data_IF_911824294452
#
_entry.id   IF_911824294452
#
_cell.length_a   1.000
_cell.length_b   1.000
_cell.length_c   1.000
_cell.angle_alpha   90.00
_cell.angle_beta   90.00
_cell.angle_gamma   90.00
#
_symmetry.space_group_name_H-M   'P 1'
#
loop_
_entity.id
_entity.type
_entity.pdbx_description
1 polymer ?
#
# COMPACT_ATOMS: atom_id res chain seq x y z
N UNK A 1 -38.10 25.07 -5.97
CA UNK A 1 -37.91 23.67 -6.19
C UNK A 1 -35.85 23.62 -6.22
N UNK A 2 -35.53 24.87 -6.26
CA UNK A 2 -34.11 24.93 -5.91
C UNK A 2 -32.88 25.08 -4.73
N UNK A 3 -34.28 24.84 -4.09
CA UNK A 3 -33.28 24.62 -2.34
C UNK A 3 -32.89 23.65 -1.66
N UNK A 4 -34.08 22.72 -2.03
CA UNK A 4 -34.06 21.59 -1.08
C UNK A 4 -32.84 20.60 -1.97
N UNK A 5 -32.38 20.89 -3.30
CA UNK A 5 -31.45 20.37 -4.25
C UNK A 5 -29.80 20.45 -4.03
N UNK A 6 -29.68 22.01 -3.43
CA UNK A 6 -28.51 22.02 -2.79
C UNK A 6 -28.00 21.56 -1.15
N UNK A 7 -29.51 21.60 -0.43
CA UNK A 7 -29.08 21.02 0.40
C UNK A 7 -29.17 19.62 0.34
N UNK A 8 -29.38 18.74 0.13
CA UNK A 8 -29.27 17.14 -0.25
C UNK A 8 -27.88 17.22 -1.07
N UNK A 9 -27.40 17.84 -2.23
CA UNK A 9 -26.38 17.80 -2.73
C UNK A 9 -25.27 18.26 -1.60
N UNK A 10 -25.31 18.84 -0.76
CA UNK A 10 -23.90 19.70 0.04
C UNK A 10 -24.49 18.59 1.07
N UNK A 11 -25.15 17.83 1.58
CA UNK A 11 -25.19 16.31 2.39
C UNK A 11 -24.78 14.87 2.17
N UNK A 12 -25.11 15.09 1.22
CA UNK A 12 -24.14 13.98 0.52
C UNK A 12 -22.56 14.11 -0.03
N UNK A 13 -22.21 15.24 -0.31
CA UNK A 13 -21.07 15.74 -0.37
C UNK A 13 -20.33 15.66 0.83
N UNK A 14 -21.24 16.25 2.12
CA UNK A 14 -20.46 15.68 3.58
C UNK A 14 -20.35 14.57 4.06
N UNK A 15 -20.95 13.47 3.72
CA UNK A 15 -21.16 12.61 4.03
C UNK A 15 -20.62 11.66 3.15
N UNK A 16 -19.89 11.82 2.12
CA UNK A 16 -19.14 11.33 1.19
C UNK A 16 -17.42 11.45 1.68
N UNK A 17 -17.17 12.92 1.90
CA UNK A 17 -15.94 13.61 2.51
C UNK A 17 -15.65 12.62 4.24
N UNK A 18 -16.77 13.01 4.48
CA UNK A 18 -16.61 12.20 6.16
C UNK A 18 -16.07 10.81 6.25
N UNK A 19 -16.65 9.74 4.87
CA UNK A 19 -16.55 8.69 4.67
C UNK A 19 -15.40 8.61 4.61
N UNK A 20 -14.54 9.29 3.84
CA UNK A 20 -13.01 9.19 3.04
C UNK A 20 -12.13 9.91 3.96
N UNK A 21 -12.28 10.56 4.84
CA UNK A 21 -11.35 10.63 5.99
C UNK A 21 -11.53 9.51 7.13
N UNK A 22 -12.40 9.28 7.54
CA UNK A 22 -12.90 7.59 8.27
C UNK A 22 -11.98 6.57 7.80
N UNK A 23 -11.61 6.69 6.37
CA UNK A 23 -11.30 5.36 5.86
C UNK A 23 -9.52 5.82 6.06
N UNK A 24 -9.04 6.91 5.41
CA UNK A 24 -7.65 7.34 5.94
C UNK A 24 -7.11 7.33 7.04
N UNK A 25 -8.50 7.72 8.12
CA UNK A 25 -7.70 7.70 9.67
C UNK A 25 -7.61 6.20 10.12
N UNK A 26 -8.99 5.41 9.35
CA UNK A 26 -8.74 3.89 10.02
C UNK A 26 -7.65 3.37 9.31
N UNK A 27 -7.53 3.54 7.86
CA UNK A 27 -6.22 3.15 7.44
C UNK A 27 -5.07 3.10 8.28
N UNK A 28 -4.31 4.68 9.17
CA UNK A 28 -3.66 5.08 9.00
C UNK A 28 -3.04 4.53 10.27
N UNK A 29 -4.44 4.37 11.58
CA UNK A 29 -4.49 3.77 12.77
C UNK A 29 -3.88 2.27 12.23
N UNK A 30 -4.77 1.73 11.53
CA UNK A 30 -4.03 0.00 11.63
C UNK A 30 -2.70 -0.12 11.05
N UNK A 31 -2.44 0.71 10.37
CA UNK A 31 -1.18 0.30 9.51
C UNK A 31 -0.20 0.61 10.74
N UNK A 32 -0.39 1.66 11.42
CA UNK A 32 0.17 2.21 12.45
C UNK A 32 1.00 1.19 13.86
N UNK A 33 -0.45 0.50 14.04
CA UNK A 33 -0.50 -0.13 14.76
C UNK A 33 0.44 -1.99 14.53
N UNK A 34 0.49 -2.42 13.22
CA UNK A 34 1.27 -3.33 13.17
C UNK A 34 2.56 -3.64 13.23
N UNK A 35 3.46 -2.57 12.98
CA UNK A 35 4.90 -2.18 13.43
C UNK A 35 5.23 -2.33 14.94
N UNK A 36 4.27 -1.84 15.86
CA UNK A 36 4.22 -1.98 17.54
C UNK A 36 3.88 -3.06 17.54
N UNK A 37 2.92 -3.92 17.39
CA UNK A 37 2.32 -5.47 17.69
C UNK A 37 3.61 -6.50 17.07
N UNK A 38 4.26 -6.12 15.79
CA UNK A 38 5.23 -6.40 15.49
C UNK A 38 6.34 -7.00 16.47
N UNK A 39 6.69 -5.73 17.32
CA UNK A 39 8.03 -5.30 18.37
C UNK A 39 7.81 -5.93 19.79
N UNK A 40 5.99 -6.09 19.97
CA UNK A 40 5.62 -6.03 21.17
C UNK A 40 6.04 -8.34 20.94
N UNK A 41 5.42 -8.49 19.95
CA UNK A 41 6.24 -10.43 19.79
C UNK A 41 7.26 -10.51 19.57
N UNK A 42 8.08 -9.63 19.04
CA UNK A 42 9.87 -9.95 19.09
C UNK A 42 10.11 -9.11 20.74
N UNK A 43 9.89 -8.66 21.50
CA UNK A 43 10.60 -8.31 22.94
C UNK A 43 10.29 -9.77 23.82
N UNK A 44 8.94 -10.08 23.49
CA UNK A 44 8.54 -11.46 24.28
C UNK A 44 8.98 -13.06 23.48
N UNK A 45 9.96 -12.71 22.71
CA UNK A 45 10.66 -14.08 21.64
C UNK A 45 9.49 -14.60 20.59
N UNK A 46 8.84 -14.16 20.28
CA UNK A 46 7.33 -14.73 19.85
C UNK A 46 7.53 -14.55 17.92
N UNK A 47 8.90 -13.64 17.68
CA UNK A 47 8.77 -13.63 16.05
C UNK A 47 10.44 -13.89 15.70
N UNK A 48 10.35 -15.56 15.74
CA UNK A 48 11.75 -16.29 15.47
C UNK A 48 12.10 -15.76 13.56
N UNK A 49 13.15 -15.07 13.11
CA UNK A 49 13.01 -15.00 11.75
C UNK A 49 12.72 -16.00 10.97
N UNK A 50 13.18 -17.62 10.67
CA UNK A 50 13.06 -18.41 10.20
C UNK A 50 11.56 -18.70 9.95
N UNK A 51 10.84 -18.56 10.70
CA UNK A 51 9.40 -18.79 10.39
C UNK A 51 8.23 -18.58 9.95
N UNK A 52 8.68 -17.21 9.68
CA UNK A 52 7.65 -15.83 8.85
C UNK A 52 6.63 -16.21 9.78
N UNK A 53 6.33 -16.31 10.45
CA UNK A 53 5.16 -16.61 11.63
C UNK A 53 4.13 -15.01 11.37
N UNK A 54 4.91 -14.12 11.41
CA UNK A 54 4.24 -12.62 11.24
C UNK A 54 3.55 -12.34 10.13
N UNK A 55 3.91 -13.16 9.05
CA UNK A 55 3.34 -12.98 7.72
C UNK A 55 2.11 -13.81 7.76
N UNK A 56 1.71 -14.45 8.17
CA UNK A 56 0.51 -15.57 8.59
C UNK A 56 -0.88 -14.96 8.92
N UNK A 57 -0.61 -14.33 9.88
CA UNK A 57 -1.58 -13.17 9.99
C UNK A 57 -1.87 -12.06 9.00
N UNK A 58 -1.07 -11.74 8.28
CA UNK A 58 -0.94 -10.62 7.29
C UNK A 58 -1.78 -11.43 6.25
N UNK A 59 -1.56 -12.27 5.50
CA UNK A 59 -1.61 -13.30 4.06
C UNK A 59 -3.20 -13.46 4.23
N UNK A 60 -3.97 -13.84 5.65
CA UNK A 60 -4.68 -14.34 6.17
C UNK A 60 -5.77 -13.46 5.98
N UNK A 61 -5.62 -12.50 6.40
CA UNK A 61 -6.39 -11.34 7.08
C UNK A 61 -6.84 -10.95 5.22
N UNK A 62 -6.22 -11.03 4.44
CA UNK A 62 -6.00 -10.36 3.08
C UNK A 62 -7.02 -11.23 2.44
N UNK A 63 -7.23 -12.56 2.94
CA UNK A 63 -8.13 -13.45 2.10
C UNK A 63 -9.51 -13.07 2.82
N UNK A 64 -9.65 -12.98 4.01
CA UNK A 64 -11.16 -12.46 4.69
C UNK A 64 -11.43 -11.47 4.34
N UNK A 65 -10.61 -10.12 3.42
CA UNK A 65 -11.04 -9.20 2.70
C UNK A 65 -12.36 -9.57 2.01
N UNK A 66 -12.10 -10.64 1.11
CA UNK A 66 -12.49 -11.29 0.12
C UNK A 66 -14.20 -11.81 0.75
N UNK A 67 -14.65 -11.49 1.48
CA UNK A 67 -15.62 -11.59 2.04
C UNK A 67 -16.73 -10.38 2.30
N UNK A 68 -16.01 -8.79 1.80
CA UNK A 68 -16.56 -7.93 1.64
C UNK A 68 -17.78 -8.12 0.78
N UNK A 69 -18.58 -7.13 0.69
CA UNK A 69 -19.61 -7.26 -0.33
C UNK A 69 -18.95 -6.73 -1.97
N UNK A 70 -18.81 -7.75 -3.01
CA UNK A 70 -18.70 -7.72 -4.27
C UNK A 70 -19.92 -7.69 -5.18
N UNK A 71 -19.92 -7.04 -6.25
CA UNK A 71 -20.70 -7.04 -7.38
C UNK A 71 -19.99 -8.37 -8.54
N UNK A 72 -18.82 -8.54 -8.60
CA UNK A 72 -18.25 -9.91 -9.23
C UNK A 72 -17.87 -11.05 -8.41
N UNK A 73 -18.25 -12.15 -8.98
CA UNK A 73 -17.99 -13.70 -8.10
C UNK A 73 -16.21 -13.75 -8.52
N UNK A 74 -15.26 -14.37 -6.93
CA UNK A 74 -14.29 -14.71 -7.48
C UNK A 74 -13.88 -15.40 -8.75
N UNK A 75 -14.61 -16.60 -8.71
CA UNK A 75 -14.62 -17.44 -10.10
C UNK A 75 -14.01 -16.69 -11.40
N UNK A 76 -14.78 -15.85 -11.46
CA UNK A 76 -14.95 -14.75 -13.13
C UNK A 76 -14.16 -14.04 -12.87
N UNK A 77 -12.93 -13.56 -12.04
CA UNK A 77 -11.66 -13.06 -11.85
C UNK A 77 -10.35 -13.84 -12.97
N UNK A 78 -9.50 -12.65 -13.34
CA UNK A 78 -8.85 -13.09 -13.95
C UNK A 78 -7.58 -13.37 -13.26
N UNK A 79 -7.31 -14.78 -12.56
CA UNK A 79 -6.31 -15.23 -11.98
C UNK A 79 -5.14 -15.40 -12.12
N UNK A 80 -4.48 -15.04 -13.62
CA UNK A 80 -3.44 -15.18 -13.76
C UNK A 80 -2.73 -13.56 -13.51
N UNK A 81 -3.99 -12.68 -13.24
CA UNK A 81 -3.17 -11.28 -12.97
C UNK A 81 -2.85 -11.27 -11.01
N UNK A 82 -3.60 -12.43 -10.71
CA UNK A 82 -3.57 -12.04 -9.51
C UNK A 82 -2.46 -12.90 -9.06
N UNK A 83 -2.34 -13.80 -9.64
CA UNK A 83 -1.06 -14.59 -9.44
C UNK A 83 0.63 -14.05 -9.74
N UNK A 84 0.17 -13.33 -10.41
CA UNK A 84 1.58 -12.66 -11.43
C UNK A 84 1.92 -11.21 -9.58
N UNK A 85 0.55 -10.45 -9.34
CA UNK A 85 0.78 -9.39 -8.04
C UNK A 85 1.18 -10.41 -7.19
N UNK A 86 0.52 -11.71 -6.90
CA UNK A 86 0.83 -12.15 -5.69
C UNK A 86 2.93 -12.87 -5.24
N UNK A 87 3.08 -13.12 -6.87
CA UNK A 87 4.28 -13.93 -6.98
C UNK A 87 5.55 -12.12 -7.00
N UNK A 88 4.85 -11.64 -7.27
CA UNK A 88 5.38 -10.12 -6.77
C UNK A 88 5.86 -9.84 -5.62
N UNK A 89 4.38 -9.96 -4.81
CA UNK A 89 4.33 -9.67 -3.45
C UNK A 89 5.18 -10.35 -2.50
N UNK A 90 5.21 -11.65 -2.72
CA UNK A 90 6.20 -12.87 -1.80
C UNK A 90 7.42 -12.72 -2.10
N UNK A 91 8.05 -12.31 -3.73
CA UNK A 91 9.48 -12.18 -3.61
C UNK A 91 9.66 -11.09 -2.82
N UNK A 92 8.87 -9.69 -2.78
CA UNK A 92 9.41 -8.88 -1.93
C UNK A 92 9.28 -8.75 -0.87
N UNK A 93 8.56 -9.48 -0.06
CA UNK A 93 8.22 -9.53 1.33
C UNK A 93 9.38 -10.67 1.82
N UNK A 94 9.97 -11.63 1.35
CA UNK A 94 11.10 -12.47 1.27
C UNK A 94 12.06 -11.42 0.79
N UNK A 95 12.50 -10.81 0.04
CA UNK A 95 13.83 -9.56 0.21
C UNK A 95 13.65 -8.66 0.72
N UNK A 96 12.57 -8.54 1.73
CA UNK A 96 12.25 -7.42 2.74
C UNK A 96 12.86 -8.06 4.24
N UNK A 97 12.65 -9.21 4.12
CA UNK A 97 12.87 -9.68 5.11
C UNK A 97 14.03 -10.68 5.47
N UNK A 98 14.58 -10.86 3.94
CA UNK A 98 16.37 -10.70 4.34
C UNK A 98 17.28 -9.95 4.26
N UNK A 99 16.34 -8.46 3.39
CA UNK A 99 17.42 -7.52 4.00
C UNK A 99 17.50 -6.87 5.16
N UNK A 100 16.55 -6.97 5.98
CA UNK A 100 16.31 -6.81 7.45
C UNK A 100 17.34 -6.77 8.47
N UNK A 101 17.33 -8.62 8.13
CA UNK A 101 18.25 -9.34 8.54
C UNK A 101 19.86 -9.14 8.29
N UNK A 102 19.94 -9.33 7.10
CA UNK A 102 21.19 -8.59 7.11
C UNK A 102 21.84 -6.94 7.14
N UNK A 103 20.74 -6.40 6.77
CA UNK A 103 21.41 -4.99 7.13
C UNK A 103 20.54 -4.25 8.21
N UNK A 104 20.01 -4.97 8.95
CA UNK A 104 19.45 -4.30 10.54
C UNK A 104 18.19 -3.85 9.92
N UNK A 105 17.48 -3.28 11.19
CA UNK A 105 16.15 -2.24 11.12
C UNK A 105 16.46 -0.49 10.63
N UNK A 106 17.58 -0.12 11.11
CA UNK A 106 18.08 0.72 10.76
C UNK A 106 18.06 1.12 9.23
N UNK A 107 18.77 0.73 8.33
CA UNK A 107 19.15 0.84 7.36
C UNK A 107 18.41 0.29 6.45
N UNK A 108 17.44 -0.79 6.67
CA UNK A 108 16.36 -1.46 5.92
C UNK A 108 15.21 -0.01 5.98
N UNK A 109 14.89 0.49 6.95
CA UNK A 109 14.06 1.76 7.03
C UNK A 109 13.71 2.62 6.18
N UNK A 110 15.51 3.20 6.11
CA UNK A 110 15.59 4.32 5.14
C UNK A 110 15.75 4.09 3.47
N UNK A 111 16.12 2.28 3.54
CA UNK A 111 16.27 2.20 2.11
C UNK A 111 14.84 1.40 1.61
N UNK A 112 14.02 1.12 2.73
CA UNK A 112 12.38 0.60 2.21
C UNK A 112 11.63 2.07 1.92
N UNK A 113 11.96 3.45 2.33
CA UNK A 113 11.66 4.29 1.98
C UNK A 113 11.56 5.18 0.69
N UNK A 114 12.81 4.65 0.14
CA UNK A 114 12.79 4.61 -1.80
C UNK A 114 11.51 3.63 -2.30
N UNK A 115 10.94 3.31 -2.14
CA UNK A 115 9.89 2.83 -2.54
C UNK A 115 8.49 3.62 -2.81
N UNK A 116 8.72 4.59 -2.13
CA UNK A 116 7.55 5.90 -2.45
C UNK A 116 7.85 6.15 -3.96
N UNK A 117 9.18 6.75 -4.16
CA UNK A 117 9.75 7.28 -5.38
C UNK A 117 9.74 6.31 -6.50
N UNK A 118 10.02 5.01 -6.21
CA UNK A 118 9.84 4.03 -6.98
C UNK A 118 8.47 3.58 -7.48
N UNK A 119 7.30 3.86 -6.62
CA UNK A 119 6.10 3.87 -7.35
C UNK A 119 5.27 5.24 -7.87
N UNK A 120 5.91 6.17 -7.80
CA UNK A 120 5.72 7.70 -8.31
C UNK A 120 6.82 6.94 -10.24
N UNK A 121 7.47 6.24 -10.15
CA UNK A 121 8.15 6.22 -11.15
C UNK A 121 7.73 5.19 -11.88
N UNK A 122 7.24 4.08 -11.37
CA UNK A 122 6.45 2.86 -12.32
C UNK A 122 4.78 3.82 -12.18
N UNK A 123 4.62 4.39 -11.68
CA UNK A 123 3.40 5.12 -12.03
C UNK A 123 3.25 6.18 -13.35
N UNK A 124 4.50 6.50 -13.81
CA UNK A 124 4.69 7.53 -15.00
C UNK A 124 4.90 6.29 -15.75
N UNK A 125 5.99 5.46 -15.25
CA UNK A 125 5.87 4.09 -16.96
C UNK A 125 4.96 3.57 -17.24
N UNK A 126 3.91 3.22 -16.29
CA UNK A 126 2.92 1.88 -16.52
C UNK A 126 1.39 2.81 -16.81
N UNK A 127 0.90 3.49 -15.92
CA UNK A 127 -0.10 4.70 -16.24
C UNK A 127 -0.32 5.71 -16.81
N UNK A 128 1.38 5.95 -17.03
CA UNK A 128 1.60 7.37 -18.35
C UNK A 128 0.85 8.58 -17.65
N UNK A 129 1.08 8.40 -16.28
CA UNK A 129 0.72 10.04 -15.39
C UNK A 129 1.92 11.15 -15.77
N UNK A 130 1.56 12.28 -15.69
CA UNK A 130 2.64 13.30 -15.85
C UNK A 130 2.66 13.40 -13.97
N UNK A 131 3.70 13.83 -13.16
CA UNK A 131 3.94 14.25 -12.80
C UNK A 131 4.92 15.77 -12.02
N UNK A 132 4.09 16.68 -12.18
CA UNK A 132 4.39 17.84 -11.47
C UNK A 132 5.78 17.81 -10.66
N UNK A 133 6.68 19.24 -10.85
CA UNK A 133 7.66 19.36 -10.01
C UNK A 133 7.02 19.56 -8.07
N UNK A 134 6.63 20.57 -8.07
CA UNK A 134 5.97 20.07 -6.22
C UNK A 134 5.44 18.84 -6.00
N UNK A 135 4.93 17.54 -6.85
CA UNK A 135 4.98 16.19 -6.18
C UNK A 135 6.07 15.82 -6.09
N UNK A 136 7.13 16.09 -7.13
CA UNK A 136 8.45 15.70 -6.49
C UNK A 136 9.13 16.08 -5.57
N UNK A 137 9.18 17.25 -4.96
CA UNK A 137 9.48 18.05 -3.96
C UNK A 137 8.65 17.42 -2.91
N UNK A 138 7.27 16.72 -2.83
CA UNK A 138 6.80 16.49 -1.61
C UNK A 138 7.46 14.96 -1.35
N UNK A 139 7.68 14.56 -2.66
CA UNK A 139 8.19 12.67 -2.78
C UNK A 139 9.30 13.09 -1.94
N UNK A 140 10.38 14.10 -2.34
CA UNK A 140 11.33 14.32 -1.80
C UNK A 140 11.31 14.65 -0.42
N UNK A 141 10.93 15.58 -0.23
CA UNK A 141 10.84 15.88 1.43
C UNK A 141 10.13 14.24 2.16
N UNK A 142 9.42 13.73 2.14
CA UNK A 142 9.26 12.60 2.70
C UNK A 142 10.25 11.41 2.43
N UNK A 143 11.10 11.39 1.87
CA UNK A 143 12.24 10.33 1.25
C UNK A 143 13.24 10.68 2.39
N UNK A 144 13.42 12.41 2.39
CA UNK A 144 14.59 13.11 2.83
C UNK A 144 13.87 12.95 4.52
N UNK A 145 13.08 13.14 5.30
CA UNK A 145 12.47 13.17 6.36
C UNK A 145 12.37 11.77 6.94
N UNK A 146 12.22 10.35 6.02
CA UNK A 146 12.60 9.20 6.57
C UNK A 146 14.15 9.22 6.61
N UNK A 147 15.14 8.87 5.54
CA UNK A 147 16.35 8.97 5.52
C UNK A 147 17.25 10.15 7.05
N UNK A 148 16.85 11.00 7.21
CA UNK A 148 17.16 12.07 8.23
C UNK A 148 17.53 10.86 9.67
N UNK A 149 16.42 10.07 9.78
CA UNK A 149 16.61 9.28 10.94
C UNK A 149 17.92 8.60 11.04
N UNK A 150 18.16 7.86 9.54
CA UNK A 150 19.32 6.72 9.54
C UNK A 150 20.71 7.92 10.07
N UNK A 151 20.87 8.80 9.68
CA UNK A 151 22.08 9.61 10.19
C UNK A 151 22.55 9.89 12.29
N UNK A 152 21.47 9.19 12.81
CA UNK A 152 22.17 9.07 13.95
C UNK A 152 22.39 7.71 14.05
N UNK A 153 22.64 6.90 12.92
CA UNK A 153 22.79 5.29 13.19
C UNK A 153 23.95 5.31 13.06
N UNK A 154 25.65 5.03 13.59
CA UNK A 154 26.47 4.76 13.07
C UNK A 154 26.69 3.59 12.30
N UNK A 155 26.91 3.66 10.89
CA UNK A 155 26.92 2.38 10.03
C UNK A 155 28.83 2.00 9.64
N UNK A 156 28.71 0.53 10.06
CA UNK A 156 29.49 -0.16 9.34
C UNK A 156 29.49 -0.97 8.31
N UNK A 157 29.33 -0.69 7.58
CA UNK A 157 29.44 -1.80 6.28
C UNK A 157 30.27 -2.56 6.21
N UNK A 158 30.03 -4.07 6.40
CA UNK A 158 30.63 -5.28 6.16
C UNK A 158 29.65 -5.68 4.98
N UNK A 159 30.67 -6.53 4.64
CA UNK A 159 30.00 -7.28 3.41
C UNK A 159 28.57 -7.83 3.44
N UNK A 160 28.68 -8.10 4.50
CA UNK A 160 26.79 -8.97 4.80
C UNK A 160 25.94 -7.77 4.91
N UNK A 161 26.24 -6.66 5.42
CA UNK A 161 25.61 -5.24 5.31
C UNK A 161 24.98 -4.98 3.79
N UNK A 162 26.27 -4.66 3.23
CA UNK A 162 25.80 -4.18 1.54
C UNK A 162 24.66 -5.31 0.78
N UNK A 163 25.09 -6.50 1.01
CA UNK A 163 24.06 -7.76 0.37
C UNK A 163 22.64 -7.41 1.18
N UNK A 164 22.48 -6.54 2.56
CA UNK A 164 21.23 -6.67 2.78
C UNK A 164 20.54 -5.40 2.17
N UNK A 165 21.59 -4.10 2.45
CA UNK A 165 20.78 -2.87 1.36
C UNK A 165 20.74 -3.18 -0.30
N UNK A 166 21.34 -3.88 -1.23
CA UNK A 166 20.82 -4.64 -2.30
C UNK A 166 19.64 -5.10 -2.35
N UNK A 167 19.72 -6.00 -1.58
CA UNK A 167 17.92 -6.81 -1.03
C UNK A 167 16.63 -6.07 -0.80
N UNK A 168 17.18 -4.96 -0.16
CA UNK A 168 16.42 -4.08 0.77
C UNK A 168 15.91 -3.12 -0.89
N UNK A 169 16.83 -2.60 -1.55
CA UNK A 169 16.61 -1.80 -2.55
C UNK A 169 15.95 -2.57 -3.54
N UNK A 170 16.33 -3.74 -4.04
CA UNK A 170 15.85 -4.55 -4.92
C UNK A 170 13.73 -4.73 -4.61
N UNK A 171 13.73 -4.87 -3.35
CA UNK A 171 12.12 -5.08 -2.64
C UNK A 171 11.45 -3.96 -2.61
N UNK A 172 12.22 -2.73 -2.45
CA UNK A 172 11.74 -1.30 -2.87
C UNK A 172 11.11 -1.42 -4.29
N UNK A 173 12.15 -1.39 -5.18
CA UNK A 173 11.23 -1.61 -6.28
C UNK A 173 10.23 -2.18 -7.07
N UNK A 174 10.27 -3.39 -6.29
CA UNK A 174 9.09 -4.39 -6.59
C UNK A 174 7.81 -4.22 -5.61
N UNK A 175 7.96 -3.58 -4.78
CA UNK A 175 7.07 -2.97 -3.68
C UNK A 175 5.83 -1.81 -4.46
N UNK A 176 7.26 -0.73 -5.28
CA UNK A 176 6.40 0.20 -5.83
C UNK A 176 5.75 -0.77 -7.02
N UNK A 177 6.22 -1.46 -7.55
CA UNK A 177 5.63 -2.22 -8.97
C UNK A 177 4.23 -2.91 -8.39
N UNK A 178 4.07 -3.06 -7.45
CA UNK A 178 3.02 -4.12 -7.10
C UNK A 178 1.88 -3.27 -6.50
N UNK A 179 2.31 -2.23 -5.73
CA UNK A 179 1.17 -0.76 -6.21
C UNK A 179 0.64 -0.45 -7.00
N UNK A 180 1.82 0.02 -8.21
CA UNK A 180 1.07 0.37 -9.51
C UNK A 180 0.50 -0.80 -10.09
N UNK A 181 0.55 -2.02 -10.14
CA UNK A 181 0.26 -3.03 -10.96
C UNK A 181 -1.07 -3.51 -9.86
N UNK A 182 -1.57 -3.10 -8.38
CA UNK A 182 -2.78 -3.24 -8.05
C UNK A 182 -3.41 -2.20 -8.41
N UNK A 183 -3.19 -0.74 -8.55
CA UNK A 183 -4.01 -0.02 -8.91
C UNK A 183 -4.42 0.17 -10.63
N UNK A 184 -3.21 -0.44 -11.40
CA UNK A 184 -3.92 -0.72 -12.75
C UNK A 184 -4.90 -1.62 -13.19
N UNK A 185 -5.07 -3.19 -12.30
CA UNK A 185 -5.75 -4.32 -12.25
C UNK A 185 -7.31 -3.40 -11.83
N UNK A 186 -7.20 -2.38 -10.24
CA UNK A 186 -8.64 -2.51 -10.02
C UNK A 186 -9.33 -1.00 -10.98
N UNK A 187 -8.02 -0.16 -11.67
CA UNK A 187 -8.64 0.93 -12.75
C UNK A 187 -8.72 0.36 -14.40
N UNK A 188 -8.06 -1.04 -14.73
CA UNK A 188 -8.19 -0.92 -15.94
C UNK A 188 -9.67 -1.53 -16.81
N UNK A 189 -9.81 -1.58 -18.15
CA UNK A 189 -10.58 -2.24 -18.82
C UNK A 189 -10.91 -3.15 -18.32
N UNK A 190 -10.18 -4.53 -18.12
CA UNK A 190 -11.02 -5.48 -17.66
C UNK A 190 -10.37 -5.71 -15.78
N UNK A 191 -11.67 -4.79 -15.52
CA UNK A 191 -11.45 -4.18 -13.73
C UNK A 191 -11.73 -5.42 -13.03
N UNK A 192 -10.48 -5.58 -12.19
CA UNK A 192 -11.47 -6.50 -10.82
C UNK A 192 -11.02 -5.78 -9.83
N UNK A 193 -12.35 -5.99 -8.97
CA UNK A 193 -12.69 -5.12 -7.96
C UNK A 193 -11.91 -5.06 -6.73
N UNK A 194 -11.93 -4.68 -5.71
CA UNK A 194 -10.23 -4.86 -5.51
C UNK A 194 -10.70 -5.22 -3.70
N UNK A 195 -11.18 -5.75 -3.41
CA UNK A 195 -11.93 -7.43 -2.33
C UNK A 195 -11.08 -8.56 -2.93
N UNK A 196 -11.83 -8.28 -4.17
CA UNK A 196 -11.44 -9.80 -4.89
C UNK A 196 -10.03 -9.83 -5.02
N UNK A 197 -9.47 -8.96 -5.57
CA UNK A 197 -8.26 -8.81 -5.81
C UNK A 197 -7.18 -8.62 -4.86
N UNK A 198 -7.26 -8.07 -3.21
CA UNK A 198 -7.16 -8.46 -2.37
C UNK A 198 -6.83 -9.86 -2.06
N UNK A 199 -8.31 -10.46 -1.77
CA UNK A 199 -8.77 -12.05 -1.33
C UNK A 199 -7.39 -12.71 -2.30
N UNK A 200 -7.09 -12.59 -3.60
CA UNK A 200 -6.71 -13.11 -4.70
C UNK A 200 -5.05 -13.57 -4.17
N UNK A 201 -4.43 -12.32 -4.58
CA UNK A 201 -3.36 -12.11 -3.43
C UNK A 201 -3.10 -12.81 -2.14
N UNK A 202 -4.18 -12.82 -1.36
CA UNK A 202 -3.98 -13.58 0.31
C UNK A 202 -3.95 -15.12 -0.17
N UNK A 203 -4.94 -15.48 -0.68
CA UNK A 203 -4.94 -16.67 -0.99
C UNK A 203 -3.78 -17.02 -1.93
N UNK A 204 -2.82 -16.60 -2.67
CA UNK A 204 -1.81 -17.05 -3.40
C UNK A 204 -0.65 -17.15 -2.82
N UNK A 205 -0.81 -16.02 -1.63
CA UNK A 205 0.51 -16.01 -0.82
C UNK A 205 0.35 -17.06 0.32
N UNK A 206 -0.70 -17.27 1.06
CA UNK A 206 -1.08 -17.57 2.25
C UNK A 206 -0.94 -19.15 2.34
N UNK A 207 -0.96 -19.68 0.69
CA UNK A 207 -0.30 -21.17 0.60
C UNK A 207 0.55 -21.58 0.36
N UNK A 208 1.96 -20.78 0.18
CA UNK A 208 3.37 -21.10 -0.21
C UNK A 208 3.77 -20.79 1.35
N UNK A 209 3.52 -19.70 2.26
CA UNK A 209 3.75 -19.31 3.60
C UNK A 209 3.16 -20.42 4.56
N UNK A 210 1.97 -20.90 4.34
CA UNK A 210 1.42 -21.96 5.21
C UNK A 210 1.65 -23.44 4.78
N UNK A 211 2.34 -23.54 3.91
CA UNK A 211 3.36 -24.91 3.24
C UNK A 211 4.78 -25.00 4.24
N UNK A 212 5.44 -23.47 4.40
CA UNK A 212 6.48 -23.03 4.80
C UNK A 212 6.73 -23.50 6.35
N UNK A 213 5.55 -23.18 7.40
CA UNK A 213 4.96 -23.41 8.45
C UNK A 213 5.00 -24.55 8.68
N UNK A 214 3.76 -25.14 7.92
CA UNK A 214 3.79 -26.71 8.00
C UNK A 214 4.68 -28.32 8.17
N UNK A 215 5.60 -27.66 7.37
CA UNK A 215 7.05 -28.64 6.65
C UNK A 215 8.45 -27.89 7.84
N UNK A 216 8.26 -26.52 7.61
CA UNK A 216 9.37 -26.33 8.57
C UNK A 216 9.57 -25.82 10.12
N UNK A 217 8.14 -25.26 10.63
CA UNK A 217 7.58 -24.28 11.86
C UNK A 217 7.22 -24.91 12.86
N UNK A 218 6.37 -26.22 12.45
CA UNK A 218 5.41 -27.17 13.29
C UNK A 218 6.50 -28.50 13.35
N UNK A 219 7.34 -28.77 12.56
CA UNK A 219 8.24 -30.00 13.39
C UNK A 219 9.13 -29.67 14.97
N UNK A 220 9.54 -28.04 14.62
CA UNK A 220 10.65 -27.42 15.54
C UNK A 220 9.99 -26.51 16.28
N UNK A 221 8.20 -26.43 16.49
CA UNK A 221 7.58 -25.63 17.23
C UNK A 221 8.42 -25.36 18.98
N UNK A 222 9.31 -26.10 19.58
CA UNK A 222 9.32 -26.23 20.59
C UNK A 222 10.66 -25.16 20.22
N UNK A 223 11.67 -25.52 19.77
CA UNK A 223 13.06 -25.07 19.39
C UNK A 223 12.58 -23.60 18.85
N UNK A 224 11.59 -23.32 18.09
CA UNK A 224 11.23 -21.75 17.08
C UNK A 224 10.45 -20.83 17.74
N UNK A 225 9.54 -21.56 18.46
CA UNK A 225 8.39 -20.74 18.94
C UNK A 225 8.40 -21.05 20.54
N UNK A 226 8.34 -22.39 21.19
CA UNK A 226 8.70 -21.87 22.47
C UNK A 226 9.60 -21.57 23.63
N UNK A 227 10.93 -22.03 23.56
CA UNK A 227 12.02 -22.01 23.71
C UNK A 227 12.55 -20.44 23.68
N UNK A 228 12.66 -19.68 22.57
CA UNK A 228 13.09 -18.27 22.16
C UNK A 228 11.85 -17.20 23.57
N UNK A 229 10.42 -18.31 23.69
CA UNK A 229 9.94 -17.10 24.83
C UNK A 229 9.52 -17.38 25.79
N UNK A 230 10.29 -18.71 26.45
CA UNK A 230 11.15 -18.80 27.27
C UNK A 230 12.23 -18.17 27.67
N UNK A 231 13.24 -18.08 26.85
CA UNK A 231 14.31 -17.48 27.23
C UNK A 231 14.33 -15.86 27.15
N UNK A 232 13.14 -15.41 26.75
CA UNK A 232 12.90 -14.11 26.62
C UNK A 232 11.97 -13.60 27.74
N UNK A 233 11.58 -14.46 28.92
CA UNK A 233 10.94 -14.53 30.09
C UNK A 233 9.60 -14.12 29.38
N UNK A 234 8.84 -14.31 28.26
CA UNK A 234 7.76 -13.59 27.72
C UNK A 234 7.06 -14.24 28.04
N UNK A 235 5.76 -13.66 27.83
CA UNK A 235 4.08 -14.40 28.04
C UNK A 235 3.52 -15.02 26.69
N UNK A 236 3.51 -15.97 26.51
CA UNK A 236 2.03 -16.46 25.85
C UNK A 236 1.49 -16.29 25.60
N UNK A 237 0.04 -16.24 26.67
CA UNK A 237 -0.65 -14.94 26.37
C UNK A 237 -0.71 -13.47 25.45
N UNK A 238 0.47 -12.59 26.11
CA UNK A 238 1.02 -11.76 25.21
C UNK A 238 0.90 -11.79 23.83
N UNK A 239 1.74 -12.92 23.32
CA UNK A 239 2.30 -13.34 22.27
C UNK A 239 0.92 -13.39 21.36
N UNK A 240 -0.02 -14.46 21.63
CA UNK A 240 -1.14 -14.41 20.80
C UNK A 240 -2.23 -13.70 20.83
N UNK A 241 -2.32 -12.63 22.15
CA UNK A 241 -2.94 -11.46 21.91
C UNK A 241 -2.55 -10.56 20.62
N UNK A 242 -1.42 -10.70 20.61
CA UNK A 242 -0.73 -9.22 19.60
C UNK A 242 -0.54 -10.07 18.21
N UNK A 243 -0.50 -11.75 18.27
CA UNK A 243 -1.06 -12.37 16.90
C UNK A 243 -2.81 -11.61 16.39
N UNK A 244 -3.40 -11.87 17.66
CA UNK A 244 -4.72 -11.77 16.95
C UNK A 244 -5.17 -10.20 16.64
N UNK A 245 -4.21 -9.56 17.49
CA UNK A 245 -4.66 -7.51 17.21
C UNK A 245 -3.82 -7.52 15.66
N UNK A 246 -2.75 -8.47 15.77
CA UNK A 246 -1.88 -8.07 14.69
C UNK A 246 -2.77 -8.74 13.25
N UNK A 247 -3.53 -9.36 13.18
CA UNK A 247 -4.55 -9.94 12.13
C UNK A 247 -5.89 -9.12 11.98
N UNK A 248 -6.06 -8.52 13.10
CA UNK A 248 -7.48 -7.46 13.13
C UNK A 248 -6.70 -5.69 12.20
N UNK A 249 -6.14 -5.78 12.38
CA UNK A 249 -5.13 -4.68 11.97
C UNK A 249 -4.58 -5.19 10.72
N UNK A 250 -4.11 -5.71 9.87
CA UNK A 250 -3.50 -6.23 8.86
C UNK A 250 -5.18 -6.68 7.77
N UNK A 251 -6.38 -6.92 8.93
CA UNK A 251 -7.76 -7.40 7.95
C UNK A 251 -7.81 -5.76 7.57
N UNK A 252 -8.18 -4.89 9.03
CA UNK A 252 -8.49 -3.46 8.51
C UNK A 252 -7.67 -2.48 7.75
N UNK A 253 -6.28 -2.78 7.74
CA UNK A 253 -5.53 -2.41 6.62
C UNK A 253 -5.63 -2.48 5.12
N UNK A 254 -5.80 -3.98 4.81
CA UNK A 254 -5.77 -4.27 3.70
C UNK A 254 -7.05 -3.98 3.53
N UNK A 255 -8.43 -3.89 3.79
CA UNK A 255 -9.66 -3.39 3.60
C UNK A 255 -9.71 -2.30 3.31
N UNK A 256 -8.79 -1.22 4.05
CA UNK A 256 -9.18 0.03 3.78
C UNK A 256 -8.09 0.36 2.49
N UNK A 257 -7.16 -0.43 2.33
CA UNK A 257 -5.73 0.05 1.22
C UNK A 257 -6.59 -0.48 -0.21
N UNK A 258 -6.89 -1.38 -0.17
CA UNK A 258 -7.69 -1.38 -1.79
C UNK A 258 -8.65 0.18 -2.35
N UNK A 259 -9.28 -0.04 -1.09
CA UNK A 259 -10.39 1.47 -1.30
C UNK A 259 -9.54 2.49 -1.52
N UNK A 260 -8.85 3.07 -0.41
CA UNK A 260 -7.42 4.36 -1.30
C UNK A 260 -7.22 3.59 -2.36
N UNK A 261 -6.11 2.87 -2.92
CA UNK A 261 -5.69 2.53 -4.23
C UNK A 261 -6.85 2.86 -5.50
N UNK A 262 -8.04 2.23 -5.22
CA UNK A 262 -8.61 2.37 -6.32
C UNK A 262 -9.66 4.05 -6.36
N UNK A 263 -9.26 4.83 -5.10
CA UNK A 263 -10.34 6.16 -5.12
C UNK A 263 -8.88 6.93 -5.37
N UNK A 264 -8.09 6.97 -5.01
CA UNK A 264 -6.47 7.77 -4.97
C UNK A 264 -5.28 7.34 -5.54
N UNK A 265 -5.58 6.11 -5.89
CA UNK A 265 -4.08 5.65 -6.78
C UNK A 265 -2.82 5.10 -5.92
N UNK A 266 -2.31 4.63 -6.62
CA UNK A 266 -1.09 3.89 -5.91
C UNK A 266 0.09 4.97 -5.50
N UNK A 267 0.20 6.54 -5.70
CA UNK A 267 1.69 7.31 -5.23
C UNK A 267 0.29 8.28 -4.01
N UNK A 268 -0.54 8.34 -4.30
CA UNK A 268 -1.06 8.90 -3.51
C UNK A 268 -1.49 8.39 -2.02
N UNK A 269 -1.67 6.77 -2.19
CA UNK A 269 -1.61 6.08 -1.17
C UNK A 269 -0.48 5.64 -0.26
N UNK A 270 0.57 5.75 -1.38
CA UNK A 270 1.79 5.18 -1.11
C UNK A 270 2.29 6.18 -0.23
N UNK A 271 2.51 7.55 -0.32
CA UNK A 271 2.28 8.88 0.33
C UNK A 271 2.65 9.18 1.82
N UNK A 272 1.09 8.31 2.56
CA UNK A 272 0.66 7.80 3.75
C UNK A 272 1.46 6.86 4.51
N UNK A 273 2.15 6.32 4.07
CA UNK A 273 3.48 5.85 4.50
C UNK A 273 4.47 6.63 5.13
N UNK A 274 4.41 8.28 4.98
CA UNK A 274 4.95 9.14 5.30
C UNK A 274 4.34 9.45 6.70
N UNK A 275 3.00 9.64 7.07
CA UNK A 275 2.64 9.94 8.20
C UNK A 275 2.46 8.97 8.71
N UNK A 276 2.46 7.67 8.32
CA UNK A 276 2.26 6.76 9.14
C UNK A 276 3.95 6.80 9.97
N UNK A 277 5.11 7.19 9.50
CA UNK A 277 6.28 6.96 10.52
C UNK A 277 6.64 8.07 11.25
N UNK A 278 5.68 9.26 10.99
CA UNK A 278 5.22 10.00 11.99
C UNK A 278 4.88 9.34 12.96
N UNK A 279 3.29 8.82 13.19
CA UNK A 279 2.64 7.93 13.89
C UNK A 279 3.35 7.02 14.88
N UNK A 280 4.16 6.46 13.99
CA UNK A 280 4.40 4.98 14.57
C UNK A 280 5.78 5.38 15.59
N UNK A 281 6.11 6.66 15.45
CA UNK A 281 7.37 7.65 16.39
C UNK A 281 6.73 8.24 17.44
N UNK A 282 5.31 9.12 17.63
CA UNK A 282 4.66 9.46 18.64
C UNK A 282 4.64 7.88 19.57
N UNK A 283 3.93 6.70 19.04
CA UNK A 283 2.83 6.19 19.90
C UNK A 283 4.31 5.25 20.11
N UNK A 284 5.61 4.67 19.50
CA UNK A 284 6.72 4.50 20.21
C UNK A 284 7.23 4.61 21.46
N UNK A 285 7.07 6.35 21.22
CA UNK A 285 7.86 6.63 22.68
C UNK A 285 6.93 6.65 23.60
N UNK A 286 5.62 6.64 23.29
CA UNK A 286 4.55 6.01 24.71
C UNK A 286 4.58 4.97 25.31
N UNK A 287 4.74 4.10 24.82
CA UNK A 287 4.63 2.66 24.98
C UNK A 287 5.53 2.21 24.66
N UNK A 288 7.32 2.23 24.47
CA UNK A 288 8.49 1.43 24.68
C UNK A 288 10.12 2.86 25.18
N UNK A 289 9.13 4.33 25.55
CA UNK A 289 10.90 4.78 25.54
C UNK A 289 11.17 4.52 27.15
N UNK A 290 10.28 4.24 28.41
CA UNK A 290 10.89 3.22 29.67
C UNK A 290 11.12 2.15 29.66
N UNK A 291 11.37 1.42 28.16
CA UNK A 291 11.44 -0.32 28.12
C UNK A 291 13.23 0.06 27.37
N UNK A 292 13.28 0.97 26.08
CA UNK A 292 14.16 1.15 25.54
C UNK A 292 14.49 2.46 24.91
N UNK A 293 15.41 3.25 24.97
CA UNK A 293 15.65 4.51 25.29
C UNK A 293 15.81 4.94 23.59
N UNK A 294 16.31 4.16 22.83
CA UNK A 294 16.55 4.21 21.60
C UNK A 294 14.86 4.45 21.00
N UNK A 295 13.93 4.25 21.41
CA UNK A 295 12.60 4.73 20.95
C UNK A 295 11.93 6.22 21.44
N UNK A 296 12.79 6.71 22.02
CA UNK A 296 12.64 8.14 23.05
C UNK A 296 12.26 9.05 21.61
N UNK A 297 11.39 9.96 21.80
CA UNK A 297 11.18 11.42 20.83
C UNK A 297 12.57 11.94 20.96
N UNK A 298 13.59 12.35 20.29
CA UNK A 298 14.28 13.29 20.06
C UNK A 298 14.06 14.07 19.21
N UNK A 299 15.44 15.15 18.96
CA UNK A 299 15.22 16.32 18.43
C UNK A 299 15.06 16.23 16.76
N UNK A 300 16.04 14.87 16.16
CA UNK A 300 15.80 14.11 15.13
C UNK A 300 15.25 13.52 14.96
N UNK A 301 14.43 12.66 15.03
CA UNK A 301 13.00 12.03 14.91
C UNK A 301 11.94 12.84 15.36
N UNK A 302 11.92 13.88 15.81
CA UNK A 302 11.00 15.05 15.69
C UNK A 302 10.90 15.60 14.57
N UNK A 303 12.11 16.30 14.38
CA UNK A 303 12.58 16.92 12.80
C UNK A 303 12.41 15.72 11.40
N UNK A 304 12.76 14.55 11.56
CA UNK A 304 12.14 13.63 10.60
C UNK A 304 10.55 13.85 10.01
N UNK A 305 9.76 13.83 11.80
CA UNK A 305 8.49 13.30 11.39
C UNK A 305 7.82 14.86 10.98
N UNK A 306 8.46 16.54 11.34
CA UNK A 306 7.74 17.46 10.94
C UNK A 306 8.35 17.72 9.16
N UNK A 307 9.24 17.45 8.56
CA UNK A 307 9.75 17.05 7.09
C UNK A 307 8.50 15.99 6.28
N UNK A 308 8.38 14.53 6.99
CA UNK A 308 7.15 13.75 6.48
C UNK A 308 6.31 14.67 6.36
N UNK A 309 5.64 15.02 7.43
CA UNK A 309 3.95 15.71 7.07
C UNK A 309 4.24 17.07 6.55
N UNK A 310 5.14 17.76 5.77
CA UNK A 310 5.40 18.74 5.60
C UNK A 310 5.25 18.56 4.03
N UNK A 311 5.81 17.05 3.74
CA UNK A 311 6.04 16.57 2.12
C UNK A 311 4.59 16.06 2.09
N UNK A 312 3.73 15.45 2.97
CA UNK A 312 2.61 15.10 2.67
C UNK A 312 1.63 16.15 2.19
N UNK A 313 1.58 17.14 3.22
CA UNK A 313 0.74 18.59 2.60
C UNK A 313 1.23 18.79 1.88
N UNK A 314 2.55 18.94 1.53
CA UNK A 314 3.16 19.72 -0.03
C UNK A 314 2.43 19.22 -0.95
N UNK A 315 2.26 17.59 -1.06
CA UNK A 315 1.69 16.95 -2.36
C UNK A 315 0.16 16.56 -2.60
N UNK A 316 -0.79 16.90 -1.29
CA UNK A 316 -1.46 16.99 -1.38
C UNK A 316 -2.15 18.27 -1.70
N UNK A 317 -1.67 19.42 -1.91
CA UNK A 317 -2.21 20.75 -1.94
C UNK A 317 -1.62 20.67 -3.92
N UNK A 318 -0.43 20.47 -3.86
CA UNK A 318 -0.20 19.98 -5.47
C UNK A 318 -1.25 19.21 -6.24
N UNK A 319 -2.11 18.39 -5.73
CA UNK A 319 -2.95 17.66 -6.44
C UNK A 319 -4.15 18.02 -6.28
N UNK A 320 -4.25 19.06 -5.23
CA UNK A 320 -5.78 19.84 -5.64
C UNK A 320 -5.66 21.02 -7.12
N UNK A 321 -4.27 21.60 -6.59
CA UNK A 321 -4.16 22.69 -7.94
C UNK A 321 -4.00 21.68 -9.03
N UNK A 322 -4.00 20.33 -9.38
CA UNK A 322 -3.91 19.93 -10.86
C UNK A 322 -5.55 19.53 -10.88
N UNK A 323 -6.30 19.27 -9.86
CA UNK A 323 -7.85 19.10 -10.57
C UNK A 323 -8.50 20.39 -10.77
N UNK A 324 -8.17 21.65 -10.02
CA UNK A 324 -8.61 23.06 -10.43
C UNK A 324 -8.25 23.49 -11.49
N UNK A 325 -7.36 23.06 -12.57
CA UNK A 325 -6.64 23.29 -14.11
C UNK A 325 -7.41 22.81 -14.82
N UNK A 326 -8.15 21.24 -14.76
CA UNK A 326 -9.11 20.38 -16.08
C UNK A 326 -10.65 21.10 -16.44
N UNK A 327 -10.69 22.36 -16.57
CA UNK A 327 -11.91 22.67 -16.86
C UNK A 327 -11.81 22.20 -18.59
N UNK A 328 -12.41 21.11 -19.23
CA UNK A 328 -12.20 20.51 -20.50
C UNK A 328 -12.80 21.81 -21.61
N UNK A 329 -11.52 22.04 -22.44
CA UNK A 329 -11.76 22.57 -23.48
C UNK A 329 -12.51 21.22 -24.46
N UNK A 330 -13.81 21.18 -25.46
CA UNK A 330 -13.93 20.46 -25.64
C UNK A 330 -13.44 19.84 -27.28
N UNK A 331 -12.31 19.46 -27.38
CA UNK A 331 -11.62 19.10 -28.82
C UNK A 331 -12.98 19.29 -29.68
N UNK A 332 -12.29 20.51 -30.79
CA UNK A 332 -13.14 20.72 -31.98
C UNK A 332 -12.64 19.54 -32.94
N UNK A 333 -14.14 18.65 -33.35
CA UNK A 333 -14.03 17.62 -34.60
C UNK A 333 -13.66 18.42 -35.73
N UNK A 334 -12.23 17.63 -36.13
CA UNK A 334 -12.03 18.00 -37.88
C UNK A 334 -12.04 16.83 -38.40
N UNK A 335 -12.57 16.56 -39.39
CA UNK A 335 -12.73 16.54 -40.53
C UNK A 335 -14.14 16.09 -41.36
N UNK A 336 -14.87 16.85 -42.03
CA UNK A 336 -14.04 16.73 -43.50
C UNK A 336 -15.46 17.59 -44.47
N UNK A 337 -14.99 19.32 -44.82
CA UNK A 337 -15.73 19.59 -45.60
C UNK A 337 -15.14 19.30 -47.02
N UNK A 338 -15.85 18.85 -47.83
CA UNK A 338 -15.91 19.14 -49.33
C UNK A 338 -17.30 19.25 -49.96
N UNK A 339 -17.40 20.35 -50.59
CA UNK A 339 -18.68 20.59 -50.85
C UNK A 339 -18.66 20.12 -52.37
N UNK A 340 -20.20 21.33 -53.03
CA UNK A 340 -21.61 20.70 -53.18
C UNK A 340 -21.44 20.70 -54.84
N UNK A 341 -22.72 19.68 -55.14
CA UNK A 341 -23.78 20.05 -56.25
C UNK A 341 -25.11 19.71 -56.82
N UNK A 342 -26.11 20.45 -56.77
CA UNK A 342 -27.12 20.27 -57.68
C UNK A 342 -27.81 18.95 -57.31
N UNK A 343 -29.23 19.06 -56.50
CA UNK A 343 -30.65 19.44 -57.52
C UNK A 343 -31.13 18.10 -58.02
N UNK A 344 -32.58 17.72 -57.95
CA UNK A 344 -33.56 17.10 -58.41
C UNK A 344 -34.00 15.66 -57.73
N UNK A 345 -35.03 15.08 -58.18
CA UNK A 345 -36.18 14.35 -58.28
C UNK A 345 -36.03 12.93 -57.79
N UNK A 346 -37.25 12.33 -57.15
CA UNK A 346 -38.04 11.42 -57.91
C UNK A 346 -38.38 10.10 -56.97
N UNK A 347 -39.64 10.08 -56.35
CA UNK A 347 -40.10 8.92 -56.55
C UNK A 347 -39.54 7.43 -56.92
N UNK A 348 -40.35 6.04 -55.36
CA UNK A 348 -41.19 5.39 -55.92
C UNK A 348 -40.64 3.85 -56.30
N UNK A 349 -40.68 3.30 -55.74
CA UNK A 349 -41.44 1.69 -56.58
C UNK A 349 -39.75 0.81 -56.28
N UNK A 350 -40.13 -0.32 -55.27
CA UNK A 350 -40.70 -1.93 -55.18
C UNK A 350 -39.77 -2.48 -56.78
N UNK A 351 -39.53 -3.80 -56.51
CA UNK A 351 -39.54 -5.41 -56.63
C UNK A 351 -39.03 -5.44 -57.15
N UNK A 352 -38.22 -6.88 -57.49
CA UNK A 352 -38.09 -7.90 -58.35
C UNK A 352 -36.27 -8.06 -58.49
N UNK A 353 -35.88 -9.51 -57.66
CA UNK A 353 -35.58 -10.50 -58.33
C UNK A 353 -34.53 -11.05 -58.74
N UNK A 354 -33.79 -12.34 -58.40
CA UNK A 354 -33.00 -13.10 -59.12
C UNK A 354 -31.51 -12.56 -58.47
N UNK A 355 -30.65 -12.70 -58.30
CA UNK A 355 -30.01 -14.57 -57.90
C UNK A 355 -29.57 -15.39 -57.39
#
# INVERSE_FOLDING_TARGET
MGQAGGDLLRAVLTRQHAIEVGVVLLFLVAYSAQPLLVDVIKINGGAHPSTFSVLIPHYYSMVLVGTLPTKQKLSECDWRRGMILSTLDIINQLLKKAGLLYSGAAVYIVIDSSSIVWTAIWSMVLLRRKLKLFHWVGIGLITLGISLKACQLNFTFHDEEFLGVILTLVASILMGLTFVLNEKYMKGVKKIEGPNLVCMMGVCCAVPITLWTLFWTVPRFSELVIDPVREHNGSFKTVACCFFWLFASCWLHSGTLWFLMANYGAVSTGILKGVKVALVFLFSHVLFCDIQPHQCLNVWTGTSALICVTGVILYSFAKIQWSGKSEDKPTPDVASEASPTSIEDGEEKKKVERQ
#
